data_IF_557013293453
#
_entry.id   IF_557013293453
#
_cell.length_a   1.000
_cell.length_b   1.000
_cell.length_c   1.000
_cell.angle_alpha   90.00
_cell.angle_beta   90.00
_cell.angle_gamma   90.00
#
_symmetry.space_group_name_H-M   'P 1'
#
loop_
_entity.id
_entity.type
_entity.pdbx_description
1 polymer ?
#
# COMPACT_ATOMS: atom_id res chain seq x y z
N UNK A 1 9.27 1.74 14.67
CA UNK A 1 10.23 1.27 13.86
C UNK A 1 11.26 0.64 15.02
N UNK A 2 11.86 1.07 15.99
CA UNK A 2 13.32 0.81 16.32
C UNK A 2 13.04 -0.83 17.29
N UNK A 3 12.12 -1.11 18.30
CA UNK A 3 11.23 -2.09 18.31
C UNK A 3 11.40 -3.58 17.58
N UNK A 4 11.26 -3.11 16.12
CA UNK A 4 10.77 -4.49 15.08
C UNK A 4 12.30 -4.61 14.68
N UNK A 5 12.98 -3.46 14.51
CA UNK A 5 14.51 -3.31 14.03
C UNK A 5 15.10 -4.33 15.02
N UNK A 6 15.54 -3.88 16.13
CA UNK A 6 15.81 -4.93 17.27
C UNK A 6 15.26 -6.06 17.64
N UNK A 7 14.13 -6.68 16.96
CA UNK A 7 13.51 -7.59 17.09
C UNK A 7 14.06 -8.86 16.41
N UNK A 8 14.75 -8.05 14.98
CA UNK A 8 14.77 -8.72 13.79
C UNK A 8 16.15 -8.75 13.83
N UNK A 9 17.03 -7.77 14.28
CA UNK A 9 19.10 -8.10 14.16
C UNK A 9 18.76 -9.32 15.56
N UNK A 10 18.16 -8.81 16.80
CA UNK A 10 18.21 -9.91 17.58
C UNK A 10 18.19 -11.52 16.70
N UNK A 11 17.08 -11.85 16.11
CA UNK A 11 16.68 -13.07 15.39
C UNK A 11 17.74 -13.39 14.37
N UNK A 12 18.17 -12.36 13.46
CA UNK A 12 19.18 -12.61 12.66
C UNK A 12 20.70 -13.07 13.23
N UNK A 13 20.57 -12.64 14.34
CA UNK A 13 22.21 -12.67 14.92
C UNK A 13 21.99 -14.03 15.74
N UNK A 14 20.82 -14.49 16.24
CA UNK A 14 20.65 -15.97 16.59
C UNK A 14 20.61 -16.99 15.74
N UNK A 15 20.45 -16.86 14.25
CA UNK A 15 20.69 -17.95 13.36
C UNK A 15 22.04 -17.39 13.00
N UNK A 16 22.79 -16.79 12.70
CA UNK A 16 23.32 -16.59 12.80
C UNK A 16 24.95 -17.35 13.79
N UNK A 17 24.81 -16.90 14.75
CA UNK A 17 25.52 -17.75 15.83
C UNK A 17 25.10 -19.24 15.94
N UNK A 18 23.79 -20.04 15.29
CA UNK A 18 23.38 -21.30 15.33
C UNK A 18 24.54 -22.02 14.54
N UNK A 19 24.53 -21.31 13.02
CA UNK A 19 24.99 -21.16 11.56
C UNK A 19 26.41 -22.22 11.99
N UNK A 20 27.11 -20.69 12.36
CA UNK A 20 28.62 -20.69 12.61
C UNK A 20 29.13 -21.71 14.26
N UNK A 21 28.21 -21.99 14.85
CA UNK A 21 28.88 -22.94 15.75
C UNK A 21 28.03 -24.34 15.55
N UNK A 22 27.03 -24.42 14.35
CA UNK A 22 27.04 -25.86 13.37
C UNK A 22 28.38 -26.30 12.88
N UNK A 23 28.64 -25.06 12.06
CA UNK A 23 29.79 -25.37 10.82
C UNK A 23 31.52 -25.66 11.86
N UNK A 24 31.21 -25.00 13.24
CA UNK A 24 32.28 -25.23 14.14
C UNK A 24 32.57 -26.47 14.83
N UNK A 25 31.19 -26.94 15.13
CA UNK A 25 31.46 -27.80 15.80
C UNK A 25 31.15 -29.67 15.55
N UNK A 26 30.51 -29.19 14.24
CA UNK A 26 30.37 -30.50 13.21
C UNK A 26 31.39 -30.99 11.94
N UNK A 27 32.06 -30.32 11.18
CA UNK A 27 32.74 -30.70 10.17
C UNK A 27 32.06 -32.13 9.36
N UNK A 28 31.13 -31.93 9.79
CA UNK A 28 30.24 -34.01 9.13
C UNK A 28 29.74 -32.62 7.39
N UNK A 29 29.29 -34.23 6.94
CA UNK A 29 28.89 -33.82 5.62
C UNK A 29 27.54 -33.00 5.69
N UNK A 30 26.69 -32.08 5.17
CA UNK A 30 25.52 -31.96 5.54
C UNK A 30 24.28 -33.32 4.38
N UNK A 31 24.65 -33.72 3.66
CA UNK A 31 24.34 -34.58 3.13
C UNK A 31 23.58 -35.68 4.55
N UNK A 32 24.39 -35.99 5.48
CA UNK A 32 23.98 -37.07 6.92
C UNK A 32 22.46 -36.76 7.14
N UNK A 33 21.91 -37.77 6.85
CA UNK A 33 20.65 -38.21 7.66
C UNK A 33 20.12 -37.56 8.88
N UNK A 34 21.33 -37.91 9.56
CA UNK A 34 21.09 -37.81 10.82
C UNK A 34 21.32 -36.10 11.31
N UNK A 35 22.22 -35.45 10.49
CA UNK A 35 22.43 -34.48 10.13
C UNK A 35 21.21 -33.54 9.90
N UNK A 36 20.41 -34.10 8.44
CA UNK A 36 19.52 -33.49 8.24
C UNK A 36 17.96 -33.21 9.14
N UNK A 37 18.57 -34.77 9.98
CA UNK A 37 17.39 -34.38 11.45
C UNK A 37 17.25 -33.36 12.29
N UNK A 38 19.10 -33.47 13.14
CA UNK A 38 19.36 -32.56 13.69
C UNK A 38 18.60 -31.24 13.22
N UNK A 39 19.01 -30.66 11.98
CA UNK A 39 18.69 -29.66 11.81
C UNK A 39 17.76 -28.74 11.69
N UNK A 40 16.40 -29.98 11.73
CA UNK A 40 15.35 -29.72 11.02
C UNK A 40 14.69 -28.65 13.23
N UNK A 41 15.12 -29.85 14.28
CA UNK A 41 14.87 -29.81 15.71
C UNK A 41 15.24 -27.78 15.97
N UNK A 42 16.65 -27.47 15.37
CA UNK A 42 17.08 -26.00 15.29
C UNK A 42 16.42 -24.93 14.77
N UNK A 43 16.01 -25.29 13.75
CA UNK A 43 14.91 -24.70 12.74
C UNK A 43 13.37 -24.15 13.69
N UNK A 44 13.39 -25.32 13.75
CA UNK A 44 11.84 -25.25 14.77
C UNK A 44 11.77 -24.33 16.26
N UNK A 45 12.98 -24.47 17.16
CA UNK A 45 13.26 -23.76 18.04
C UNK A 45 13.56 -22.81 17.90
N UNK A 46 14.33 -21.81 16.65
CA UNK A 46 14.63 -20.50 16.36
C UNK A 46 13.49 -19.85 15.90
N UNK A 47 12.50 -20.96 15.36
CA UNK A 47 11.34 -20.07 15.01
C UNK A 47 10.37 -19.95 16.05
N UNK A 48 10.11 -20.86 17.43
CA UNK A 48 9.71 -20.82 18.41
C UNK A 48 10.36 -19.40 19.28
N UNK A 49 11.63 -18.98 19.47
CA UNK A 49 12.77 -18.25 20.04
C UNK A 49 11.70 -17.09 18.99
N UNK A 50 12.24 -16.80 18.12
CA UNK A 50 11.67 -15.74 17.12
C UNK A 50 10.40 -15.19 17.50
N UNK A 51 9.07 -16.29 17.47
CA UNK A 51 7.93 -15.47 18.41
C UNK A 51 7.45 -15.48 19.21
N UNK A 52 8.90 -16.24 20.60
CA UNK A 52 8.49 -15.62 21.60
C UNK A 52 9.11 -14.39 22.27
N UNK A 53 10.07 -13.89 21.68
CA UNK A 53 10.99 -12.53 21.52
C UNK A 53 9.62 -11.46 20.58
N UNK A 54 9.64 -11.96 19.79
CA UNK A 54 8.59 -10.88 18.90
C UNK A 54 7.55 -10.50 19.79
N UNK A 55 6.61 -11.40 20.07
CA UNK A 55 5.68 -11.48 21.37
C UNK A 55 5.98 -10.66 22.84
N UNK A 56 6.87 -10.38 23.47
CA UNK A 56 7.89 -10.28 24.02
C UNK A 56 7.98 -8.29 23.98
N UNK A 57 8.01 -8.16 22.87
CA UNK A 57 8.23 -6.46 22.15
C UNK A 57 7.46 -6.33 21.70
N UNK A 58 6.30 -6.75 21.62
CA UNK A 58 4.63 -6.36 21.63
C UNK A 58 4.22 -6.24 20.34
N UNK A 59 5.31 -6.99 19.06
CA UNK A 59 4.49 -7.01 18.30
C UNK A 59 3.14 -7.24 17.59
N UNK A 60 2.57 -7.01 16.46
CA UNK A 60 1.32 -7.48 16.22
C UNK A 60 1.31 -8.69 16.15
N UNK A 61 0.01 -9.47 16.49
CA UNK A 61 -0.45 -10.89 16.05
C UNK A 61 0.12 -11.51 14.88
N UNK A 62 0.19 -10.95 13.29
CA UNK A 62 0.62 -11.56 12.45
C UNK A 62 1.72 -11.21 12.15
N UNK A 63 2.30 -10.40 12.63
CA UNK A 63 4.28 -10.51 12.87
C UNK A 63 4.67 -11.92 13.23
N UNK A 64 3.86 -12.21 14.25
CA UNK A 64 4.16 -13.54 15.29
C UNK A 64 4.11 -14.79 13.96
N UNK A 65 3.19 -14.64 13.14
CA UNK A 65 3.10 -15.90 12.15
C UNK A 65 4.26 -15.73 11.12
N UNK A 66 4.35 -14.44 10.77
CA UNK A 66 5.86 -14.15 9.78
C UNK A 66 7.00 -14.47 10.55
N UNK A 67 7.46 -14.33 11.84
CA UNK A 67 8.69 -14.30 12.41
C UNK A 67 8.67 -16.34 12.78
N UNK A 68 7.47 -16.96 12.94
CA UNK A 68 7.34 -18.40 12.66
C UNK A 68 7.99 -19.00 11.50
N UNK A 69 7.34 -18.49 10.12
CA UNK A 69 7.25 -19.42 8.95
C UNK A 69 8.27 -18.79 8.36
N UNK A 70 9.18 -17.51 8.63
CA UNK A 70 10.39 -17.02 7.82
C UNK A 70 11.75 -18.11 7.83
N UNK A 71 11.91 -18.80 9.21
CA UNK A 71 13.14 -19.70 9.74
C UNK A 71 12.93 -20.64 8.82
N UNK A 72 11.31 -21.47 8.46
CA UNK A 72 11.46 -22.94 8.10
C UNK A 72 11.28 -22.35 6.56
N UNK A 73 10.72 -21.12 6.54
CA UNK A 73 10.53 -20.84 5.07
C UNK A 73 11.89 -20.82 4.30
N UNK A 74 13.05 -20.14 4.97
CA UNK A 74 14.60 -20.07 4.30
C UNK A 74 14.89 -21.41 4.73
N UNK A 75 14.75 -22.15 5.40
CA UNK A 75 15.46 -23.85 5.37
C UNK A 75 15.33 -24.43 4.50
N UNK A 76 13.75 -24.55 4.05
CA UNK A 76 13.24 -25.51 2.62
C UNK A 76 13.78 -24.59 1.32
N UNK A 77 13.98 -23.70 1.57
CA UNK A 77 13.95 -22.80 0.27
C UNK A 77 15.64 -23.61 -0.08
N UNK A 78 16.69 -23.31 1.36
CA UNK A 78 18.43 -24.21 0.93
C UNK A 78 17.80 -25.46 0.55
N UNK A 79 17.07 -26.76 1.31
CA UNK A 79 16.92 -27.80 0.67
C UNK A 79 16.41 -28.33 -0.35
N UNK A 80 15.82 -27.35 -0.96
CA UNK A 80 15.08 -27.45 -2.33
C UNK A 80 15.90 -27.52 -3.50
N UNK A 81 17.04 -26.35 -2.91
CA UNK A 81 18.21 -26.15 -3.71
C UNK A 81 17.67 -24.75 -4.72
N UNK A 82 16.54 -24.07 -4.01
CA UNK A 82 15.85 -23.18 -5.02
C UNK A 82 16.55 -22.04 -5.59
N UNK A 83 16.78 -22.19 -7.04
CA UNK A 83 17.72 -21.07 -8.09
C UNK A 83 17.65 -19.61 -7.52
N UNK A 84 18.74 -19.33 -7.33
CA UNK A 84 18.75 -17.89 -7.19
C UNK A 84 17.87 -16.55 -7.68
N UNK A 85 17.25 -17.08 -8.92
CA UNK A 85 16.65 -16.12 -9.74
C UNK A 85 15.00 -16.27 -9.40
N UNK A 86 14.47 -17.08 -8.05
CA UNK A 86 13.14 -17.30 -7.58
C UNK A 86 13.21 -15.64 -6.84
N UNK A 87 13.88 -15.57 -5.74
CA UNK A 87 14.64 -14.61 -4.80
C UNK A 87 14.35 -13.70 -5.53
N UNK A 88 15.39 -13.21 -6.76
CA UNK A 88 15.13 -11.79 -7.52
C UNK A 88 13.93 -11.53 -8.12
N UNK A 89 12.90 -12.65 -8.20
CA UNK A 89 11.44 -12.64 -8.76
C UNK A 89 10.78 -11.98 -7.69
N UNK A 90 10.99 -12.36 -6.43
CA UNK A 90 10.38 -12.08 -5.82
C UNK A 90 10.47 -10.98 -4.77
N UNK A 91 11.83 -10.22 -4.63
CA UNK A 91 12.28 -9.31 -4.76
C UNK A 91 11.51 -8.25 -5.56
N UNK A 92 11.71 -8.49 -6.76
CA UNK A 92 11.24 -7.66 -8.11
C UNK A 92 9.74 -7.16 -8.15
N UNK A 93 9.16 -8.14 -7.60
CA UNK A 93 7.52 -8.16 -7.70
C UNK A 93 7.33 -7.45 -6.30
N UNK A 94 8.09 -7.49 -4.83
CA UNK A 94 7.56 -6.56 -3.83
C UNK A 94 7.83 -5.49 -3.82
N UNK A 95 9.19 -4.88 -4.69
CA UNK A 95 9.66 -3.63 -4.90
C UNK A 95 8.87 -3.08 -6.09
N UNK A 96 8.11 -3.79 -6.92
CA UNK A 96 7.22 -3.15 -8.05
C UNK A 96 5.79 -2.99 -6.76
N UNK A 97 5.61 -3.44 -5.94
CA UNK A 97 3.97 -2.91 -5.47
C UNK A 97 4.64 -2.08 -4.20
N UNK A 98 5.34 -2.18 -3.78
CA UNK A 98 6.13 -1.16 -2.47
C UNK A 98 6.86 0.03 -2.72
N UNK A 99 7.27 -0.12 -3.70
CA UNK A 99 8.54 0.83 -3.81
C UNK A 99 7.86 2.15 -3.32
N UNK A 100 6.68 2.98 -2.77
CA UNK A 100 5.96 4.33 -2.59
C UNK A 100 6.32 4.22 -1.55
N UNK A 101 5.93 2.97 -0.49
CA UNK A 101 6.18 2.53 0.39
C UNK A 101 7.60 3.05 0.98
N UNK A 102 8.45 3.02 0.59
CA UNK A 102 10.13 3.50 0.81
C UNK A 102 10.46 4.47 0.18
N UNK A 103 9.71 5.11 -0.42
CA UNK A 103 10.09 6.55 -1.07
C UNK A 103 9.34 7.70 -0.42
N UNK A 104 8.01 7.68 -0.43
CA UNK A 104 7.11 8.72 -0.26
C UNK A 104 6.55 8.54 0.44
N UNK A 105 6.48 7.17 1.91
CA UNK A 105 6.22 6.76 3.14
C UNK A 105 4.45 6.61 3.05
N UNK A 106 4.21 6.19 1.81
CA UNK A 106 3.08 6.32 1.31
C UNK A 106 2.67 4.55 1.25
N UNK A 107 2.03 4.05 2.06
CA UNK A 107 2.23 2.57 1.68
C UNK A 107 0.73 2.40 0.89
N UNK A 108 0.33 1.12 0.03
CA UNK A 108 -0.67 1.07 -0.94
C UNK A 108 -1.85 0.51 -0.15
N UNK A 109 -2.53 1.84 0.40
CA UNK A 109 -4.56 1.76 1.16
C UNK A 109 -5.41 1.25 0.19
N UNK A 110 -5.82 0.45 0.25
CA UNK A 110 -7.22 0.04 -0.84
C UNK A 110 -8.22 0.58 -0.15
N UNK A 111 -8.58 1.19 -0.94
CA UNK A 111 -10.35 1.72 -0.57
C UNK A 111 -11.19 0.27 -0.86
N UNK A 112 -12.42 0.10 -0.34
CA UNK A 112 -13.31 -0.70 -0.31
C UNK A 112 -14.57 -0.59 -1.37
N UNK A 113 -15.22 -1.29 -2.01
CA UNK A 113 -16.83 -0.74 -2.27
C UNK A 113 -17.68 -0.12 -1.96
N UNK A 114 -17.77 -0.36 -0.23
CA UNK A 114 -18.70 0.71 0.53
C UNK A 114 -18.12 1.91 0.36
N UNK A 115 -16.54 2.32 0.75
CA UNK A 115 -16.24 3.70 0.51
C UNK A 115 -16.31 4.03 -1.07
N UNK A 116 -16.52 3.57 -2.16
CA UNK A 116 -16.83 3.48 -3.35
C UNK A 116 -18.01 4.17 -3.27
N UNK A 117 -19.07 3.53 -3.01
CA UNK A 117 -20.45 4.21 -2.66
C UNK A 117 -20.91 5.44 -2.17
N UNK A 118 -20.16 5.55 -1.08
CA UNK A 118 -19.96 6.45 -0.07
C UNK A 118 -19.23 7.61 -0.84
N UNK A 119 -17.99 8.04 -1.28
CA UNK A 119 -17.32 8.60 -2.19
C UNK A 119 -18.97 9.13 -3.36
N UNK A 120 -19.18 8.48 -4.20
CA UNK A 120 -20.40 8.67 -5.28
C UNK A 120 -21.47 9.20 -4.91
N UNK A 121 -21.71 9.13 -3.39
CA UNK A 121 -23.08 9.83 -2.83
C UNK A 121 -22.47 11.43 -2.93
N UNK A 122 -21.74 11.58 -1.72
CA UNK A 122 -20.38 12.62 -1.56
C UNK A 122 -20.63 13.67 -3.69
N UNK A 123 -20.14 12.84 -4.86
CA UNK A 123 -20.02 13.87 -5.74
C UNK A 123 -21.17 13.99 -6.49
N UNK A 124 -22.67 13.13 -6.16
CA UNK A 124 -23.56 13.70 -6.46
C UNK A 124 -24.18 14.94 -5.90
N UNK A 125 -23.85 15.14 -4.66
CA UNK A 125 -24.47 16.22 -3.80
C UNK A 125 -23.89 16.99 -4.13
N UNK A 126 -22.05 17.37 -3.72
CA UNK A 126 -21.51 18.03 -3.97
C UNK A 126 -21.14 18.84 -5.46
N UNK A 127 -21.53 18.24 -6.73
CA UNK A 127 -21.75 18.36 -8.15
C UNK A 127 -23.05 18.55 -8.16
N UNK A 128 -24.17 18.26 -7.91
CA UNK A 128 -25.65 19.26 -8.37
C UNK A 128 -25.49 20.75 -8.55
N UNK A 129 -25.82 20.62 -9.75
CA UNK A 129 -26.43 22.06 -10.08
C UNK A 129 -25.23 22.92 -10.37
N UNK A 130 -23.65 22.17 -10.48
CA UNK A 130 -23.25 22.71 -11.09
C UNK A 130 -23.40 22.84 -12.73
N UNK A 131 -22.45 23.96 -13.30
CA UNK A 131 -22.70 24.06 -14.89
C UNK A 131 -21.09 23.53 -15.49
N UNK A 132 -21.97 22.44 -16.33
CA UNK A 132 -20.84 22.05 -17.36
C UNK A 132 -20.79 21.91 -18.54
N UNK A 133 -21.79 22.89 -18.89
CA UNK A 133 -22.22 23.27 -19.98
C UNK A 133 -21.55 22.75 -21.22
N UNK A 134 -20.98 22.34 -21.77
CA UNK A 134 -20.04 21.75 -23.29
C UNK A 134 -18.91 21.09 -23.06
N UNK A 135 -18.57 20.50 -21.42
CA UNK A 135 -17.62 19.96 -20.99
C UNK A 135 -18.04 18.76 -20.20
N UNK A 136 -17.24 17.64 -19.93
CA UNK A 136 -17.84 16.60 -19.05
C UNK A 136 -16.70 17.06 -17.57
N UNK A 137 -17.20 16.97 -16.44
CA UNK A 137 -16.44 17.17 -15.43
C UNK A 137 -15.51 16.10 -15.02
N UNK A 138 -14.14 16.47 -14.52
CA UNK A 138 -12.65 15.73 -14.29
C UNK A 138 -12.55 15.64 -13.17
N UNK A 139 -12.65 13.90 -13.00
CA UNK A 139 -12.32 13.54 -11.51
C UNK A 139 -10.63 13.00 -11.61
N UNK A 140 -9.84 13.47 -10.71
CA UNK A 140 -8.60 12.92 -10.71
C UNK A 140 -8.26 11.79 -9.64
N UNK A 141 -7.85 10.74 -9.49
CA UNK A 141 -7.43 9.64 -8.30
C UNK A 141 -6.10 10.09 -7.97
N UNK A 142 -5.61 10.61 -7.14
CA UNK A 142 -3.96 11.13 -6.63
C UNK A 142 -3.47 9.88 -5.47
N UNK A 143 -2.46 9.07 -6.21
CA UNK A 143 -1.63 7.52 -5.90
C UNK A 143 -3.39 6.36 -5.90
N UNK A 144 -3.56 6.55 -7.09
CA UNK A 144 -4.92 5.58 -7.33
C UNK A 144 -4.45 4.18 -7.26
N UNK A 145 -3.82 3.55 -7.18
CA UNK A 145 -3.31 2.12 -6.66
C UNK A 145 -3.62 1.50 -7.89
N UNK A 146 -4.15 -0.05 -7.40
CA UNK A 146 -4.64 -0.66 -8.12
C UNK A 146 -6.26 -0.07 -9.22
N UNK A 147 -6.29 0.78 -9.33
CA UNK A 147 -7.31 1.64 -9.96
C UNK A 147 -8.70 1.43 -9.46
N UNK A 148 -9.26 0.39 -8.43
CA UNK A 148 -10.42 0.34 -8.20
C UNK A 148 -11.45 1.31 -8.12
N UNK A 149 -11.00 2.39 -7.04
CA UNK A 149 -11.96 3.92 -7.18
C UNK A 149 -11.94 3.99 -8.19
N UNK A 150 -11.01 4.31 -9.60
CA UNK A 150 -11.32 4.95 -10.96
C UNK A 150 -11.83 3.82 -11.85
N UNK A 151 -11.88 2.53 -11.59
CA UNK A 151 -12.90 1.79 -12.24
C UNK A 151 -14.24 2.11 -12.00
N UNK A 152 -14.44 1.97 -10.60
CA UNK A 152 -16.06 2.33 -10.23
C UNK A 152 -16.47 2.97 -10.57
N UNK A 153 -16.01 4.68 -10.37
CA UNK A 153 -16.44 5.67 -10.74
C UNK A 153 -16.47 5.81 -12.29
N UNK A 154 -15.50 5.43 -12.94
CA UNK A 154 -15.82 5.54 -14.31
C UNK A 154 -16.59 4.40 -14.97
N UNK A 155 -17.26 3.33 -14.24
CA UNK A 155 -18.28 3.06 -14.54
C UNK A 155 -19.25 3.10 -14.27
N UNK A 156 -19.53 4.04 -13.02
CA UNK A 156 -20.94 3.94 -12.51
C UNK A 156 -21.42 5.72 -12.97
N UNK A 157 -20.22 6.45 -13.96
CA UNK A 157 -20.36 7.90 -14.54
C UNK A 157 -19.82 7.89 -15.56
N UNK A 158 -20.39 7.42 -16.54
CA UNK A 158 -19.85 7.35 -17.79
C UNK A 158 -20.41 8.77 -18.65
N UNK A 159 -20.08 9.79 -17.86
CA UNK A 159 -20.61 11.04 -18.23
C UNK A 159 -19.68 12.14 -17.65
N UNK A 160 -18.69 11.69 -16.80
CA UNK A 160 -17.44 12.16 -16.23
C UNK A 160 -15.98 11.50 -17.25
N UNK A 161 -15.11 12.74 -17.10
CA UNK A 161 -13.49 11.58 -17.34
C UNK A 161 -12.50 11.55 -16.18
N UNK A 162 -12.29 10.29 -16.22
CA UNK A 162 -11.61 10.03 -14.44
C UNK A 162 -10.37 9.50 -14.69
N UNK A 163 -9.72 9.99 -13.97
CA UNK A 163 -8.27 10.31 -14.35
C UNK A 163 -7.15 9.60 -13.40
N UNK A 164 -6.45 8.44 -13.12
CA UNK A 164 -5.66 7.99 -12.00
C UNK A 164 -4.30 8.65 -12.23
N UNK A 165 -3.81 8.31 -10.94
CA UNK A 165 -1.96 9.04 -11.41
C UNK A 165 -1.08 7.78 -10.57
N UNK A 166 -0.48 7.10 -11.13
CA UNK A 166 0.54 6.04 -9.90
C UNK A 166 2.15 6.45 -10.13
N UNK A 167 2.92 6.10 -9.53
CA UNK A 167 4.11 5.86 -9.29
C UNK A 167 4.66 4.67 -9.04
N UNK A 168 3.79 3.83 -8.20
CA UNK A 168 4.16 2.18 -8.58
C UNK A 168 4.11 1.15 -9.26
N UNK A 169 5.09 0.66 -9.91
CA UNK A 169 4.64 0.32 -11.27
C UNK A 169 4.12 -0.96 -11.71
N UNK A 170 3.92 -2.13 -10.47
CA UNK A 170 2.89 -2.53 -9.67
C UNK A 170 1.45 -2.60 -10.26
N UNK A 171 1.30 -1.58 -8.96
CA UNK A 171 -0.26 -0.83 -8.99
C UNK A 171 -0.78 0.08 -10.25
N UNK A 172 -0.13 0.82 -10.96
CA UNK A 172 -0.16 1.37 -11.90
C UNK A 172 -0.66 0.20 -13.24
N UNK A 173 0.55 -0.64 -13.09
CA UNK A 173 -0.28 -1.87 -14.25
C UNK A 173 -1.63 -2.62 -13.72
N UNK A 174 -1.90 -2.76 -12.45
CA UNK A 174 -3.00 -3.48 -12.74
C UNK A 174 -4.19 -2.60 -12.80
N UNK A 175 -4.03 -0.65 -12.07
CA UNK A 175 -4.74 -0.09 -12.56
C UNK A 175 -4.77 0.41 -13.67
N UNK A 176 -4.40 0.54 -14.92
CA UNK A 176 -4.34 0.57 -16.37
C UNK A 176 -5.09 -0.56 -16.67
N UNK A 177 -4.71 -1.57 -16.82
CA UNK A 177 -5.96 -3.15 -16.59
C UNK A 177 -7.34 -2.72 -16.69
N UNK A 178 -7.66 -2.17 -15.46
CA UNK A 178 -8.40 -2.14 -14.94
C UNK A 178 -8.90 -0.96 -15.78
N UNK A 179 -8.51 -0.06 -16.01
CA UNK A 179 -9.13 1.59 -17.05
C UNK A 179 -9.49 0.81 -18.30
N UNK A 180 -8.86 0.19 -18.78
CA UNK A 180 -9.01 -0.60 -19.97
C UNK A 180 -10.53 -0.97 -20.45
N UNK A 181 -11.26 -1.37 -19.89
CA UNK A 181 -12.57 -1.30 -20.35
C UNK A 181 -13.69 -0.08 -20.37
N UNK A 182 -13.25 1.05 -20.15
CA UNK A 182 -13.95 2.25 -19.90
C UNK A 182 -13.02 3.39 -20.92
N UNK A 183 -14.30 3.99 -21.65
CA UNK A 183 -13.44 4.78 -22.75
C UNK A 183 -13.45 6.29 -21.66
N UNK A 184 -13.90 6.15 -20.86
CA UNK A 184 -13.88 7.44 -19.69
C UNK A 184 -12.55 8.15 -18.89
N UNK A 185 -11.97 6.17 -18.71
CA UNK A 185 -10.37 6.38 -17.93
C UNK A 185 -9.61 6.62 -18.48
N UNK A 186 -8.62 6.81 -17.85
CA UNK A 186 -6.84 6.75 -17.72
C UNK A 186 -6.40 6.97 -16.36
N UNK A 187 -5.28 5.87 -16.60
CA UNK A 187 -4.09 6.10 -15.72
C UNK A 187 -2.86 6.07 -16.13
N UNK A 188 -2.12 7.25 -15.39
CA UNK A 188 -0.78 7.65 -15.97
C UNK A 188 -0.07 7.35 -14.78
N UNK A 189 1.47 6.94 -15.87
CA UNK A 189 2.45 6.71 -14.54
C UNK A 189 2.99 7.99 -14.17
N UNK A 190 2.82 7.96 -13.57
CA UNK A 190 3.33 9.74 -13.34
C UNK A 190 3.34 10.41 -11.63
N UNK A 191 3.82 11.23 -11.19
CA UNK A 191 3.32 11.15 -9.53
C UNK A 191 2.37 12.28 -9.50
N UNK A 192 1.97 12.28 -8.33
CA UNK A 192 0.68 13.28 -7.63
C UNK A 192 1.38 14.95 -7.77
N UNK A 193 2.79 14.79 -7.48
CA UNK A 193 3.23 16.26 -7.23
C UNK A 193 3.45 16.64 -8.71
N UNK A 194 3.90 16.09 -9.85
CA UNK A 194 4.34 16.26 -11.32
C UNK A 194 2.68 16.45 -12.12
N UNK A 195 1.70 16.27 -11.42
CA UNK A 195 0.31 16.33 -12.15
C UNK A 195 -0.17 17.63 -12.38
N UNK A 196 -0.62 18.58 -12.89
CA UNK A 196 -1.13 19.20 -13.20
C UNK A 196 -2.78 19.53 -12.46
N UNK A 197 -3.38 20.07 -11.69
CA UNK A 197 -4.72 20.22 -11.20
C UNK A 197 -5.20 20.89 -11.23
N UNK A 198 -5.11 21.60 -12.24
CA UNK A 198 -5.85 22.91 -12.47
C UNK A 198 -7.30 22.60 -13.80
N UNK A 199 -7.15 21.41 -14.18
CA UNK A 199 -8.19 20.90 -15.42
C UNK A 199 -9.15 20.45 -14.03
N UNK A 200 -8.99 19.95 -13.09
CA UNK A 200 -9.50 18.92 -12.37
C UNK A 200 -11.08 19.19 -11.59
N UNK A 201 -12.04 19.34 -11.62
CA UNK A 201 -13.47 19.61 -10.95
C UNK A 201 -13.52 18.67 -9.37
N UNK A 202 -13.03 17.48 -9.40
CA UNK A 202 -12.50 16.94 -7.96
C UNK A 202 -11.49 16.32 -8.03
N UNK A 203 -10.84 16.07 -7.03
CA UNK A 203 -9.74 15.34 -6.14
C UNK A 203 -10.08 14.71 -5.55
N UNK A 204 -9.30 13.38 -5.48
CA UNK A 204 -9.44 12.05 -4.32
C UNK A 204 -8.50 11.91 -4.54
N UNK A 205 -7.88 11.64 -2.66
CA UNK A 205 -6.89 11.37 -2.37
C UNK A 205 -6.79 9.96 -1.55
N UNK A 206 -6.28 8.95 -1.17
CA UNK A 206 -6.12 8.14 -0.02
C UNK A 206 -4.93 7.82 0.11
N UNK A 207 -3.84 8.28 0.86
CA UNK A 207 -2.67 8.53 0.52
C UNK A 207 -1.88 7.79 2.25
N UNK A 208 -1.54 8.95 2.83
CA UNK A 208 -0.79 8.78 4.24
C UNK A 208 -0.93 10.09 5.10
N UNK A 209 -1.02 10.12 6.12
CA UNK A 209 -0.80 11.38 6.96
C UNK A 209 -0.03 12.26 6.17
N UNK A 210 1.10 11.66 6.10
CA UNK A 210 2.38 12.43 6.24
C UNK A 210 2.40 13.47 4.61
N UNK A 211 2.00 13.37 3.40
CA UNK A 211 2.21 14.50 2.32
C UNK A 211 1.15 15.16 2.32
N UNK A 212 -0.17 14.65 3.39
CA UNK A 212 -1.69 15.43 3.29
C UNK A 212 -1.48 17.30 3.15
N UNK A 213 -0.31 17.59 4.24
CA UNK A 213 -0.56 19.27 4.27
C UNK A 213 -0.13 19.51 2.69
N UNK A 214 1.22 19.17 2.56
CA UNK A 214 1.74 19.72 0.82
C UNK A 214 0.70 19.22 -0.19
N UNK A 215 0.11 18.31 0.01
CA UNK A 215 -1.55 17.98 -0.69
C UNK A 215 -2.29 19.10 -0.41
N UNK A 216 -2.74 19.55 0.53
CA UNK A 216 -4.06 20.32 0.41
C UNK A 216 -3.36 22.32 -0.02
N UNK A 217 -1.74 22.53 0.01
CA UNK A 217 -1.65 23.64 -0.31
C UNK A 217 -1.23 23.10 -1.74
N UNK A 218 -0.84 22.33 -2.57
CA UNK A 218 -1.11 21.93 -3.82
C UNK A 218 -2.59 22.06 -4.75
N UNK A 219 -3.16 21.47 -3.85
CA UNK A 219 -4.81 21.71 -4.18
C UNK A 219 -5.09 23.36 -4.34
N UNK A 220 -4.85 24.13 -2.82
CA UNK A 220 -5.16 25.20 -3.09
C UNK A 220 -4.59 25.84 -4.26
N UNK A 221 -3.28 25.76 -4.31
CA UNK A 221 -2.68 26.61 -5.42
C UNK A 221 -2.89 26.42 -6.58
N UNK A 222 -3.41 25.28 -7.05
CA UNK A 222 -3.86 24.61 -8.64
C UNK A 222 -5.05 24.65 -9.10
N UNK A 223 -5.84 23.82 -7.92
CA UNK A 223 -7.18 23.62 -8.29
C UNK A 223 -7.92 24.72 -8.71
N UNK A 224 -9.01 25.06 -9.25
CA UNK A 224 -10.05 25.91 -9.72
C UNK A 224 -10.64 26.06 -8.50
N UNK A 225 -11.25 27.46 -8.14
CA UNK A 225 -12.26 28.02 -7.26
C UNK A 225 -13.35 27.11 -7.31
N UNK A 226 -13.87 26.42 -6.49
CA UNK A 226 -15.10 25.83 -6.24
C UNK A 226 -15.12 24.38 -6.15
N UNK A 227 -13.72 24.01 -6.67
CA UNK A 227 -13.36 22.67 -7.19
C UNK A 227 -13.53 21.90 -5.52
N UNK A 228 -13.59 20.56 -5.84
CA UNK A 228 -13.74 19.70 -4.75
C UNK A 228 -12.08 18.66 -4.66
N UNK A 229 -12.02 19.23 -3.17
CA UNK A 229 -10.33 18.29 -2.88
C UNK A 229 -11.45 17.33 -1.82
N UNK A 230 -11.17 15.95 -1.89
CA UNK A 230 -12.02 14.87 -0.77
C UNK A 230 -10.23 13.91 -0.45
N UNK A 231 -9.97 13.65 0.91
CA UNK A 231 -9.35 13.09 0.99
C UNK A 231 -10.31 11.78 1.96
N UNK A 232 -9.34 10.20 1.72
CA UNK A 232 -9.98 9.20 3.05
C UNK A 232 -8.87 9.10 3.65
N UNK A 233 -9.79 9.09 5.17
CA UNK A 233 -9.06 8.70 6.34
C UNK A 233 -8.13 9.90 7.06
N UNK A 234 -7.32 9.82 6.34
CA UNK A 234 -6.03 11.17 6.41
C UNK A 234 -6.54 12.67 5.70
N UNK A 235 -6.49 13.36 7.30
CA UNK A 235 -6.29 14.62 6.89
C UNK A 235 -5.38 15.94 6.82
N UNK A 236 -4.76 16.81 7.17
CA UNK A 236 -3.77 17.60 7.71
C UNK A 236 -4.69 18.41 8.78
N UNK A 237 -3.65 17.80 10.15
CA UNK A 237 -4.43 17.97 11.78
C UNK A 237 -5.08 19.18 11.88
N UNK A 238 -3.88 20.54 11.19
CA UNK A 238 -4.68 22.07 11.41
C UNK A 238 -5.11 22.35 10.20
N UNK A 239 -5.19 21.93 9.19
CA UNK A 239 -6.45 22.29 8.42
C UNK A 239 -8.36 22.30 8.11
N UNK A 240 -9.12 23.14 8.19
CA UNK A 240 -10.06 23.03 8.37
C UNK A 240 -10.30 22.24 7.05
N UNK A 241 -11.67 21.65 7.07
CA UNK A 241 -12.47 20.89 5.97
C UNK A 241 -14.08 21.37 6.25
N UNK A 242 -14.83 21.35 5.28
CA UNK A 242 -16.18 22.21 4.62
C UNK A 242 -16.96 20.92 5.37
N UNK A 243 -16.73 19.59 5.41
CA UNK A 243 -17.54 18.44 5.69
C UNK A 243 -16.72 17.26 5.77
N UNK A 244 -17.78 16.28 6.35
CA UNK A 244 -16.96 15.07 6.59
C UNK A 244 -18.12 13.54 6.60
N UNK A 245 -17.95 13.13 6.12
CA UNK A 245 -18.75 11.60 6.27
C UNK A 245 -18.05 10.70 6.42
N UNK A 246 -19.01 9.58 7.50
CA UNK A 246 -18.46 8.53 8.37
C UNK A 246 -19.07 7.19 7.55
N UNK A 247 -18.10 6.67 7.02
CA UNK A 247 -18.72 5.32 6.05
C UNK A 247 -19.02 4.28 7.02
N UNK A 248 -20.36 3.16 6.99
CA UNK A 248 -20.08 2.60 7.38
C UNK A 248 -19.65 1.48 6.87
N UNK A 249 -18.30 1.63 6.81
CA UNK A 249 -16.86 0.26 7.09
C UNK A 249 -16.87 -0.37 8.46
N UNK A 250 -15.93 -1.71 8.44
CA UNK A 250 -15.71 -2.26 9.18
C UNK A 250 -14.35 -1.23 9.66
N UNK A 251 -13.26 -0.32 9.15
CA UNK A 251 -12.28 0.41 9.45
C UNK A 251 -13.27 1.87 9.66
N UNK A 252 -14.54 2.22 10.21
CA UNK A 252 -14.62 3.68 10.47
C UNK A 252 -14.38 4.65 9.55
N UNK A 253 -14.26 4.46 8.03
CA UNK A 253 -13.49 5.40 6.87
C UNK A 253 -13.97 6.30 6.93
N UNK A 254 -13.33 7.99 6.99
CA UNK A 254 -13.75 9.19 7.13
C UNK A 254 -13.50 9.82 5.89
N UNK A 255 -14.38 10.09 4.94
CA UNK A 255 -14.28 11.25 3.68
C UNK A 255 -14.26 12.34 4.59
N UNK A 256 -12.86 13.38 4.14
CA UNK A 256 -12.92 14.66 5.05
C UNK A 256 -12.98 15.33 3.19
N UNK A 257 -13.69 16.64 3.32
CA UNK A 257 -13.65 17.26 2.21
C UNK A 257 -13.58 18.98 2.13
N UNK A 258 -13.30 19.99 1.54
CA UNK A 258 -12.68 21.23 1.48
C UNK A 258 -13.46 21.69 -0.10
N UNK A 259 -14.17 22.43 -0.31
CA UNK A 259 -14.21 23.32 -1.38
C UNK A 259 -13.10 24.78 -1.86
N UNK A 260 -12.23 24.57 -2.82
CA UNK A 260 -11.58 25.26 -2.81
C UNK A 260 -11.61 27.12 -3.50
#
# INVERSE_FOLDING_TARGET
MPRVLAGQVAALISVGALAVSWKLQYGVDPADPVVRSFSAHWIYLDAVIAVAFSGGFGLRRWWLAVQCALPIAAWQALRFDLPPWIFLIAFVILFAVYSNASAERVPLYLTNRTTWAALGEVLVGEMEGRDFTGRRPVFFDLGSGVGGTLAYLAGSRPEWDVVGVETAPGPYVVGWLRALPHANAQVRFVSLWDTDLSGADVVYAFLSPAPMDRLLEKARREMRPGALFVSNSFWSPDAPWDGEIEVDDARKTRLFFIRL
#
